data_IF_803598259216
#
_entry.id   IF_803598259216
#
_cell.length_a   1.000
_cell.length_b   1.000
_cell.length_c   1.000
_cell.angle_alpha   90.00
_cell.angle_beta   90.00
_cell.angle_gamma   90.00
#
_symmetry.space_group_name_H-M   'P 1'
#
loop_
_entity.id
_entity.type
_entity.pdbx_description
1 polymer ?
#
# COMPACT_ATOMS: atom_id res chain seq x y z
N UNK A 1 -6.57 16.36 3.01
CA UNK A 1 -6.53 15.09 3.28
C UNK A 1 -6.91 14.61 2.02
N UNK A 2 -7.87 14.48 1.43
CA UNK A 2 -7.77 13.85 -0.15
C UNK A 2 -6.14 13.54 -0.72
N UNK A 3 -5.87 15.00 -1.06
CA UNK A 3 -4.15 14.63 -1.53
C UNK A 3 -3.21 14.00 -0.41
N UNK A 4 -3.23 14.17 0.70
CA UNK A 4 -2.58 13.28 1.48
C UNK A 4 -2.76 11.43 1.29
N UNK A 5 -4.14 11.23 1.07
CA UNK A 5 -4.41 9.57 1.14
C UNK A 5 -4.12 9.56 0.13
N UNK A 6 -4.68 10.29 -0.84
CA UNK A 6 -4.28 9.93 -2.66
C UNK A 6 -2.89 9.94 -2.62
N UNK A 7 -1.83 10.70 -1.89
CA UNK A 7 -0.50 10.68 -2.37
C UNK A 7 0.07 8.94 -1.30
N UNK A 8 -0.48 9.32 -0.27
CA UNK A 8 -0.54 7.95 0.91
C UNK A 8 -0.41 6.52 0.18
N UNK A 9 -1.65 6.25 -0.59
CA UNK A 9 -2.18 4.96 -0.83
C UNK A 9 -1.18 5.09 -2.59
N UNK A 10 -0.74 5.82 -3.27
CA UNK A 10 -0.28 5.86 -4.47
C UNK A 10 1.30 5.56 -4.30
N UNK A 11 1.95 6.22 -3.21
CA UNK A 11 3.45 5.68 -2.74
C UNK A 11 3.43 4.33 -2.27
N UNK A 12 2.70 3.68 -1.42
CA UNK A 12 2.57 2.80 -1.00
C UNK A 12 2.27 1.65 -1.77
N UNK A 13 1.52 1.65 -3.08
CA UNK A 13 1.42 1.05 -4.25
C UNK A 13 2.34 0.81 -5.24
N UNK A 14 3.02 2.27 -5.20
CA UNK A 14 4.16 2.11 -5.94
C UNK A 14 5.28 1.37 -5.88
N UNK A 15 5.66 1.77 -3.92
CA UNK A 15 6.67 1.02 -3.30
C UNK A 15 6.46 -0.77 -3.85
N UNK A 16 5.30 -1.37 -3.11
CA UNK A 16 5.48 -2.67 -3.52
C UNK A 16 5.13 -3.51 -4.91
N UNK A 17 4.98 -2.57 -5.99
CA UNK A 17 5.16 -2.79 -7.47
C UNK A 17 6.58 -2.67 -8.05
N UNK A 18 7.11 -2.12 -7.06
CA UNK A 18 8.96 -1.84 -7.22
C UNK A 18 9.49 -3.02 -6.56
N UNK A 19 8.68 -3.61 -5.46
CA UNK A 19 9.87 -4.35 -4.88
C UNK A 19 9.48 -6.04 -5.51
N UNK A 20 7.86 -5.64 -5.99
CA UNK A 20 7.69 -7.10 -6.91
C UNK A 20 8.37 -7.14 -7.96
N UNK A 21 8.80 -6.04 -8.68
CA UNK A 21 9.36 -6.22 -9.82
C UNK A 21 10.79 -6.35 -9.38
N UNK A 22 11.51 -5.75 -8.39
CA UNK A 22 12.88 -6.13 -8.13
C UNK A 22 12.89 -7.77 -8.04
N UNK A 23 11.84 -8.66 -7.16
CA UNK A 23 11.47 -9.74 -6.38
C UNK A 23 11.41 -10.78 -7.88
N UNK A 24 10.73 -9.97 -9.46
CA UNK A 24 10.57 -10.95 -10.39
C UNK A 24 11.99 -10.73 -11.05
N UNK A 25 13.30 -10.50 -10.18
CA UNK A 25 14.37 -10.15 -11.65
C UNK A 25 14.77 -8.67 -12.46
N UNK A 26 13.83 -7.73 -12.38
CA UNK A 26 13.59 -7.00 -13.22
C UNK A 26 14.69 -6.03 -12.47
N UNK A 27 16.20 -6.01 -13.30
CA UNK A 27 17.04 -4.45 -12.61
C UNK A 27 16.78 -3.04 -12.48
N UNK A 28 16.04 -3.28 -11.24
CA UNK A 28 16.14 -1.85 -10.89
C UNK A 28 17.26 -1.25 -10.25
N UNK A 29 17.03 -0.84 -8.41
CA UNK A 29 17.81 0.17 -8.12
C UNK A 29 18.91 -1.28 -7.15
N UNK A 30 18.51 -2.15 -7.16
CA UNK A 30 18.74 -3.29 -6.42
C UNK A 30 18.65 -4.91 -7.34
N UNK A 31 20.11 -5.50 -7.08
CA UNK A 31 19.25 -6.96 -7.34
C UNK A 31 18.77 -7.94 -6.54
N UNK A 32 17.89 -8.21 -6.13
CA UNK A 32 17.51 -9.63 -5.06
C UNK A 32 15.94 -10.46 -5.38
N UNK A 33 16.42 -11.50 -6.59
CA UNK A 33 15.43 -12.06 -6.51
C UNK A 33 14.89 -12.51 -5.93
N UNK A 34 13.47 -12.92 -5.36
CA UNK A 34 12.66 -13.48 -4.36
C UNK A 34 11.29 -14.17 -5.13
N UNK A 35 11.47 -15.06 -5.10
CA UNK A 35 9.88 -15.37 -6.21
C UNK A 35 8.76 -15.29 -5.27
N UNK A 36 8.88 -15.86 -3.99
CA UNK A 36 8.18 -16.06 -3.11
C UNK A 36 7.27 -14.96 -2.57
N UNK A 37 7.71 -13.83 -2.87
CA UNK A 37 6.94 -12.26 -2.54
C UNK A 37 6.56 -11.52 -3.88
N UNK A 38 7.36 -12.09 -5.05
CA UNK A 38 7.26 -11.02 -5.88
C UNK A 38 5.81 -11.05 -6.51
N UNK A 39 4.67 -12.16 -6.57
CA UNK A 39 3.11 -12.22 -6.55
C UNK A 39 2.30 -11.49 -5.50
N UNK A 40 2.61 -11.93 -4.82
CA UNK A 40 2.06 -11.24 -3.23
C UNK A 40 1.84 -9.46 -3.30
N UNK A 41 3.50 -8.99 -3.57
CA UNK A 41 3.63 -7.70 -3.67
C UNK A 41 2.82 -7.13 -4.69
N UNK A 42 2.38 -7.89 -5.77
CA UNK A 42 2.07 -7.32 -6.99
C UNK A 42 0.92 -7.26 -6.79
N UNK A 43 0.02 -7.87 -6.12
CA UNK A 43 -1.61 -8.18 -5.88
C UNK A 43 -1.61 -6.77 -4.88
N UNK A 44 -1.05 -6.63 -3.83
CA UNK A 44 -0.82 -5.48 -3.08
C UNK A 44 -1.00 -3.74 -3.54
N UNK A 45 -0.17 -4.04 -4.50
CA UNK A 45 0.16 -2.62 -5.06
C UNK A 45 -1.18 -2.67 -6.16
N UNK A 46 -1.42 -3.30 -7.07
CA UNK A 46 -2.99 -3.60 -7.89
C UNK A 46 -3.78 -2.86 -6.73
N UNK A 47 -3.90 -3.70 -5.77
CA UNK A 47 -5.60 -3.43 -4.59
C UNK A 47 -4.99 -1.58 -4.51
N UNK A 48 -4.14 -1.43 -4.31
CA UNK A 48 -3.83 -0.06 -3.71
C UNK A 48 -3.83 1.21 -4.58
N UNK A 49 -3.47 0.49 -5.89
CA UNK A 49 -3.36 1.91 -7.20
C UNK A 49 -5.11 1.88 -7.39
N UNK A 50 -6.03 0.70 -7.29
CA UNK A 50 -7.43 0.85 -7.16
C UNK A 50 -8.34 1.80 -6.02
N UNK A 51 -7.69 1.72 -4.59
CA UNK A 51 -7.52 2.28 -3.97
C UNK A 51 -7.11 4.06 -3.99
N UNK A 52 -6.06 4.11 -4.45
CA UNK A 52 -5.85 5.43 -4.78
C UNK A 52 -6.17 6.15 -6.20
N UNK A 53 -6.69 5.44 -7.03
CA UNK A 53 -7.44 5.71 -8.22
C UNK A 53 -8.80 6.12 -7.93
N UNK A 54 -9.20 5.14 -7.18
CA UNK A 54 -10.77 6.06 -6.75
C UNK A 54 -10.76 7.27 -5.80
N UNK A 55 -9.81 7.74 -5.12
CA UNK A 55 -9.17 8.97 -4.33
C UNK A 55 -8.86 9.97 -5.48
N UNK A 56 -8.48 9.77 -6.05
CA UNK A 56 -7.91 10.82 -6.91
C UNK A 56 -9.18 11.19 -8.32
N UNK A 57 -9.70 10.35 -8.77
CA UNK A 57 -11.30 10.34 -9.63
C UNK A 57 -12.01 10.75 -8.86
N UNK A 58 -12.19 10.86 -7.82
CA UNK A 58 -13.49 11.49 -6.73
C UNK A 58 -14.48 10.55 -6.67
N UNK A 59 -14.22 8.82 -7.52
CA UNK A 59 -15.55 7.83 -7.21
C UNK A 59 -16.31 8.28 -5.89
N UNK A 60 -17.62 7.60 -6.56
CA UNK A 60 -18.59 8.02 -5.00
C UNK A 60 -18.71 7.19 -4.26
N UNK A 61 -17.89 5.95 -4.47
CA UNK A 61 -17.26 5.55 -3.51
C UNK A 61 -15.95 5.50 -2.58
N UNK A 62 -15.33 6.51 -2.96
CA UNK A 62 -13.99 6.66 -2.91
C UNK A 62 -13.39 5.99 -1.45
N UNK A 63 -14.13 6.85 -0.41
CA UNK A 63 -13.96 6.54 0.98
C UNK A 63 -14.12 5.04 1.08
N UNK A 64 -14.33 4.29 0.82
CA UNK A 64 -15.08 2.97 1.34
C UNK A 64 -14.25 2.45 0.51
N UNK A 65 -13.70 2.42 -0.37
CA UNK A 65 -12.53 1.63 -1.85
C UNK A 65 -11.30 1.51 -1.16
N UNK A 66 -11.22 3.07 -0.28
CA UNK A 66 -9.47 3.61 -0.25
C UNK A 66 -9.57 3.01 1.24
N UNK A 67 -10.43 3.07 2.30
CA UNK A 67 -10.20 1.87 3.67
C UNK A 67 -10.18 0.70 3.16
N UNK A 68 -10.90 -0.48 2.53
CA UNK A 68 -11.37 -1.61 1.94
C UNK A 68 -9.34 -1.85 1.54
N UNK A 69 -9.17 -1.35 0.46
CA UNK A 69 -7.93 -1.24 0.21
C UNK A 69 -6.44 -1.37 1.21
N UNK A 70 -6.76 -0.15 1.85
CA UNK A 70 -5.85 0.08 2.55
C UNK A 70 -5.77 -1.25 3.97
N UNK A 71 -6.99 -1.31 4.64
CA UNK A 71 -6.67 -2.35 5.51
C UNK A 71 -6.93 -3.30 4.88
N UNK A 72 -6.83 -4.29 3.64
CA UNK A 72 -6.66 -5.24 3.22
C UNK A 72 -4.85 -5.21 2.81
N UNK A 73 -4.14 -4.35 2.35
CA UNK A 73 -2.70 -4.12 2.03
C UNK A 73 -1.83 -4.20 3.50
N UNK A 74 -2.84 -3.64 4.29
CA UNK A 74 -2.55 -3.80 5.88
C UNK A 74 -1.95 -4.96 6.44
N UNK A 75 -3.28 -5.64 6.28
CA UNK A 75 -3.48 -7.46 6.39
C UNK A 75 -2.33 -8.32 5.94
N UNK A 76 -2.07 -7.92 4.52
CA UNK A 76 -1.32 -8.91 3.60
C UNK A 76 -0.02 -8.45 3.80
N UNK A 77 0.66 -7.42 4.47
CA UNK A 77 1.71 -6.55 4.26
C UNK A 77 2.33 -7.29 5.67
N UNK A 78 1.26 -7.04 6.85
CA UNK A 78 1.67 -8.02 8.31
C UNK A 78 2.04 -8.59 8.36
N UNK A 79 1.44 -9.68 7.14
CA UNK A 79 0.94 -11.12 7.31
C UNK A 79 3.01 -11.31 6.59
N UNK A 80 2.98 -10.60 5.23
CA UNK A 80 4.45 -10.50 4.92
C UNK A 80 5.63 -10.38 5.97
N UNK A 81 5.41 -9.22 6.37
CA UNK A 81 6.55 -9.08 7.53
C UNK A 81 6.82 -10.39 8.49
N UNK A 82 5.26 -10.31 9.08
CA UNK A 82 5.58 -11.95 10.41
C UNK A 82 6.71 -12.99 9.69
N UNK A 83 6.85 -13.29 8.45
CA UNK A 83 6.98 -14.31 7.36
C UNK A 83 8.65 -13.56 7.71
N UNK A 84 8.98 -12.17 6.78
CA UNK A 84 10.44 -11.82 6.44
C UNK A 84 10.70 -11.57 7.69
N UNK A 85 10.24 -11.36 8.92
CA UNK A 85 11.49 -10.80 10.34
C UNK A 85 12.31 -12.50 10.82
N UNK A 86 11.82 -13.39 10.32
CA UNK A 86 12.26 -14.84 10.57
C UNK A 86 13.53 -15.12 10.21
N UNK A 87 13.93 -14.02 8.66
CA UNK A 87 14.80 -14.73 7.47
C UNK A 87 16.54 -13.38 7.21
N UNK A 88 16.39 -12.92 8.76
CA UNK A 88 17.29 -11.65 8.89
C UNK A 88 17.66 -10.52 7.83
N UNK A 89 16.89 -10.13 6.64
CA UNK A 89 17.39 -10.02 5.94
C UNK A 89 16.60 -8.59 6.07
N UNK A 90 17.47 -7.82 6.58
CA UNK A 90 17.09 -5.98 7.56
C UNK A 90 16.66 -5.59 6.29
N UNK A 91 17.42 -5.40 4.82
CA UNK A 91 16.49 -4.09 3.82
C UNK A 91 14.95 -4.63 3.78
N UNK A 92 14.59 -5.88 3.49
CA UNK A 92 13.17 -6.67 4.11
C UNK A 92 12.53 -5.99 4.71
N UNK A 93 13.11 -6.27 5.90
CA UNK A 93 12.24 -5.66 7.83
C UNK A 93 12.20 -4.34 7.38
N UNK A 94 13.04 -3.26 6.82
CA UNK A 94 13.29 -1.95 6.62
C UNK A 94 12.12 -1.57 5.84
N UNK A 95 11.72 -1.92 4.87
CA UNK A 95 10.98 -1.82 3.88
C UNK A 95 9.56 -2.02 4.30
N UNK A 96 9.24 -3.01 4.72
CA UNK A 96 7.83 -3.74 5.40
C UNK A 96 7.41 -2.66 6.59
N UNK A 97 8.34 -2.22 7.47
CA UNK A 97 8.10 -1.41 8.77
C UNK A 97 7.71 -0.29 8.17
N UNK A 98 8.45 0.74 6.80
CA UNK A 98 8.05 1.79 6.58
C UNK A 98 7.03 1.73 5.88
N UNK A 99 6.67 0.64 4.87
CA UNK A 99 5.23 0.53 4.25
C UNK A 99 4.37 0.12 5.50
N UNK A 100 4.33 -0.56 6.46
CA UNK A 100 3.26 -0.11 7.81
C UNK A 100 2.78 0.72 8.09
N UNK A 101 4.15 1.44 8.74
CA UNK A 101 3.98 2.92 8.95
C UNK A 101 3.21 3.66 7.96
N UNK A 102 3.17 3.78 7.07
CA UNK A 102 2.37 4.75 6.54
C UNK A 102 0.96 4.15 6.04
N UNK A 103 0.59 2.53 6.00
CA UNK A 103 -0.74 2.16 5.97
C UNK A 103 -0.98 2.49 6.82
N UNK A 104 -0.69 2.08 8.42
CA UNK A 104 -1.80 2.47 9.30
C UNK A 104 -1.77 4.17 9.59
N UNK A 105 -0.75 5.20 9.28
CA UNK A 105 -1.30 6.19 9.15
C UNK A 105 -2.54 6.55 8.10
N UNK A 106 -1.90 5.75 6.95
CA UNK A 106 -3.37 6.18 6.03
C UNK A 106 -4.76 5.81 6.34
N UNK A 107 -4.52 4.54 7.01
CA UNK A 107 -5.32 3.51 7.74
C UNK A 107 -6.81 4.37 8.87
N UNK A 108 -5.35 4.97 9.85
CA UNK A 108 -6.33 6.12 10.57
C UNK A 108 -6.58 7.27 10.35
N UNK A 109 -5.86 7.86 9.53
CA UNK A 109 -6.22 9.07 8.65
C UNK A 109 -8.31 8.81 7.99
N UNK A 110 -7.98 7.45 7.52
CA UNK A 110 -9.55 7.17 6.84
C UNK A 110 -10.74 7.09 7.67
N UNK A 111 -9.99 7.04 9.31
CA UNK A 111 -11.11 6.78 10.53
C UNK A 111 -11.83 8.05 10.77
N UNK A 112 -10.68 9.16 10.61
CA UNK A 112 -11.33 9.98 10.90
C UNK A 112 -12.19 10.91 10.10
N UNK A 113 -13.55 11.52 10.75
CA UNK A 113 -14.64 12.13 10.19
C UNK A 113 -13.87 13.47 8.80
N UNK A 114 -13.12 13.86 9.07
CA UNK A 114 -12.59 14.51 8.41
C UNK A 114 -12.17 13.83 6.63
N UNK A 115 -11.41 13.16 6.66
CA UNK A 115 -11.09 12.07 5.67
C UNK A 115 -12.49 11.72 5.11
N UNK A 116 -13.36 10.97 6.17
CA UNK A 116 -14.44 10.46 5.26
C UNK A 116 -15.90 11.88 5.11
N UNK A 117 -15.26 13.45 5.13
CA UNK A 117 -16.35 14.18 4.79
C UNK A 117 -15.26 14.80 3.18
N UNK A 118 -14.10 14.59 3.07
CA UNK A 118 -13.17 14.91 2.21
C UNK A 118 -13.22 13.69 1.28
N UNK A 119 -13.80 12.94 0.81
CA UNK A 119 -13.70 11.76 -0.18
C UNK A 119 -15.28 11.57 -0.41
N UNK A 120 -16.16 12.53 0.26
CA UNK A 120 -17.56 12.13 0.35
C UNK A 120 -17.91 13.03 -1.54
N UNK A 121 -18.32 12.76 -2.25
CA UNK A 121 -19.08 13.69 -3.58
C UNK A 121 -20.08 14.34 -3.01
N UNK A 122 -19.63 15.67 -3.54
CA UNK A 122 -20.58 17.09 -3.42
C UNK A 122 -21.79 16.60 -3.49
N UNK A 123 -23.08 16.44 -2.84
CA UNK A 123 -24.30 16.26 -3.33
C UNK A 123 -24.85 17.27 -4.05
#
# INVERSE_FOLDING_TARGET
>A
MRVVLGISLTVAAATLGLASAIHFGVPLIIEDPFAGAAIPEAILAFILAVGAASVWTRHGAAWGVALGTTLFALAGTGFGFSLTVATSRSGDIAYHVALLAVLVTAALLLLTPVARRALRPAA
#
